data_IF_133218806561
#
_entry.id   IF_133218806561
#
_cell.length_a   1.000
_cell.length_b   1.000
_cell.length_c   1.000
_cell.angle_alpha   90.00
_cell.angle_beta   90.00
_cell.angle_gamma   90.00
#
_symmetry.space_group_name_H-M   'P 1'
#
loop_
_entity.id
_entity.type
_entity.pdbx_description
1 polymer ?
#
# COMPACT_ATOMS: atom_id res chain seq x y z
N UNK A 1 37.50 -48.65 1.15
CA UNK A 1 38.06 -49.16 0.47
C UNK A 1 37.21 -49.80 -0.99
N UNK A 2 38.52 -49.18 -1.79
CA UNK A 2 38.42 -49.89 -3.29
C UNK A 2 37.01 -49.03 -4.02
N UNK A 3 37.30 -48.84 -5.27
CA UNK A 3 36.57 -48.35 -6.60
C UNK A 3 36.30 -49.65 -7.83
N UNK A 4 35.17 -49.98 -7.88
CA UNK A 4 34.64 -50.44 -9.24
C UNK A 4 33.96 -50.41 -9.58
N UNK A 5 33.71 -50.10 -10.87
CA UNK A 5 33.89 -50.36 -12.48
C UNK A 5 32.64 -51.23 -12.79
N UNK A 6 32.46 -50.51 -14.39
CA UNK A 6 31.36 -51.49 -15.69
C UNK A 6 30.03 -51.26 -15.41
N UNK A 7 29.31 -50.58 -15.98
CA UNK A 7 29.35 -50.30 -18.24
C UNK A 7 28.70 -51.10 -18.58
N UNK A 8 27.55 -50.28 -19.63
CA UNK A 8 27.29 -51.16 -20.91
C UNK A 8 25.30 -51.40 -21.09
N UNK A 9 24.94 -50.91 -22.20
CA UNK A 9 24.14 -51.21 -23.21
C UNK A 9 22.23 -51.64 -22.59
N UNK A 10 21.37 -50.81 -22.83
CA UNK A 10 21.03 -50.02 -24.18
C UNK A 10 19.87 -50.46 -25.07
N UNK A 11 18.66 -50.04 -25.81
CA UNK A 11 17.59 -50.04 -26.50
C UNK A 11 16.01 -50.93 -26.06
N UNK A 12 15.22 -49.65 -26.23
CA UNK A 12 13.71 -50.19 -26.21
C UNK A 12 12.86 -48.97 -26.55
N UNK A 13 12.60 -48.72 -27.46
CA UNK A 13 11.39 -47.78 -27.95
C UNK A 13 10.35 -48.60 -28.76
N UNK A 14 9.15 -48.38 -28.61
CA UNK A 14 7.95 -48.64 -29.82
C UNK A 14 6.95 -47.90 -28.73
N UNK A 15 5.85 -47.01 -29.83
CA UNK A 15 4.95 -46.63 -29.64
C UNK A 15 3.42 -47.22 -30.28
N UNK A 16 2.36 -46.36 -29.23
CA UNK A 16 1.18 -46.80 -29.99
C UNK A 16 -0.10 -45.47 -29.73
N UNK A 17 -0.76 -45.89 -31.04
CA UNK A 17 -1.00 -44.22 -32.01
C UNK A 17 -2.69 -43.86 -31.16
N UNK A 18 -2.90 -42.77 -32.03
CA UNK A 18 -4.15 -42.23 -31.50
C UNK A 18 -5.26 -42.54 -31.99
N UNK A 19 -6.37 -42.14 -31.31
CA UNK A 19 -7.69 -42.29 -31.40
C UNK A 19 -8.39 -40.82 -32.07
N UNK A 20 -8.61 -40.64 -33.40
CA UNK A 20 -9.54 -39.75 -34.03
C UNK A 20 -11.31 -39.90 -33.96
N UNK A 21 -12.13 -39.45 -33.49
CA UNK A 21 -13.63 -39.58 -33.61
C UNK A 21 -13.91 -38.38 -34.19
N UNK A 22 -14.30 -38.00 -35.45
CA UNK A 22 -15.09 -36.99 -35.94
C UNK A 22 -16.58 -36.63 -35.45
N UNK A 23 -16.75 -35.31 -35.59
CA UNK A 23 -17.98 -34.11 -35.65
C UNK A 23 -19.35 -35.60 -35.68
N UNK A 24 -20.30 -34.59 -34.66
CA UNK A 24 -21.65 -34.55 -35.37
C UNK A 24 -21.97 -33.18 -34.48
N UNK A 25 -22.42 -32.30 -34.79
CA UNK A 25 -23.41 -31.03 -34.99
C UNK A 25 -24.79 -31.65 -34.63
N UNK A 26 -25.15 -31.03 -33.22
CA UNK A 26 -26.43 -31.27 -32.97
C UNK A 26 -26.87 -29.91 -32.17
N UNK A 27 -27.73 -29.24 -32.95
CA UNK A 27 -27.87 -27.59 -32.17
C UNK A 27 -28.92 -28.11 -31.13
N UNK A 28 -29.36 -28.40 -30.19
CA UNK A 28 -30.22 -27.97 -29.25
C UNK A 28 -30.59 -26.24 -28.82
N UNK A 29 -31.35 -26.07 -29.49
CA UNK A 29 -32.40 -24.50 -29.32
C UNK A 29 -32.95 -25.21 -27.86
N UNK A 30 -32.12 -24.41 -26.94
CA UNK A 30 -33.49 -24.47 -25.51
C UNK A 30 -34.09 -23.12 -25.48
N UNK A 31 -35.03 -22.82 -25.81
CA UNK A 31 -36.23 -22.00 -25.31
C UNK A 31 -36.38 -22.12 -24.34
N UNK A 32 -35.76 -20.81 -23.28
CA UNK A 32 -36.34 -20.37 -21.91
C UNK A 32 -37.68 -19.22 -22.66
N UNK A 33 -38.92 -20.02 -21.87
CA UNK A 33 -40.01 -18.74 -21.55
C UNK A 33 -39.90 -17.83 -21.16
N UNK A 34 -40.69 -16.22 -21.75
CA UNK A 34 -39.97 -14.92 -21.50
C UNK A 34 -41.16 -14.97 -20.05
N UNK A 35 -40.51 -15.17 -19.06
CA UNK A 35 -41.57 -14.76 -17.48
C UNK A 35 -41.21 -13.05 -17.21
N UNK A 36 -41.96 -12.42 -17.51
CA UNK A 36 -42.41 -10.75 -17.26
C UNK A 36 -42.43 -10.78 -15.79
N UNK A 37 -41.94 -10.66 -15.01
CA UNK A 37 -42.18 -9.79 -13.74
C UNK A 37 -41.82 -8.83 -12.91
N UNK A 38 -42.29 -7.43 -13.69
CA UNK A 38 -42.02 -5.91 -13.09
C UNK A 38 -42.38 -6.40 -11.32
N UNK A 39 -40.91 -6.67 -10.73
CA UNK A 39 -40.65 -6.61 -9.07
C UNK A 39 -39.84 -5.48 -9.20
N UNK A 40 -40.57 -4.07 -9.19
CA UNK A 40 -39.75 -2.90 -8.38
C UNK A 40 -38.73 -3.25 -7.67
N UNK A 41 -37.42 -3.16 -7.20
CA UNK A 41 -36.70 -3.00 -6.08
C UNK A 41 -36.45 -1.72 -6.13
N UNK A 42 -36.47 -1.54 -4.59
CA UNK A 42 -35.92 -0.43 -4.37
C UNK A 42 -34.48 -0.50 -4.11
N UNK A 43 -33.79 0.10 -5.00
CA UNK A 43 -32.02 -0.11 -4.42
C UNK A 43 -31.80 0.64 -3.45
N UNK A 44 -32.04 0.53 -2.42
CA UNK A 44 -31.45 1.00 -1.39
C UNK A 44 -30.38 -0.03 -0.62
N UNK A 45 -29.22 -0.04 -1.79
CA UNK A 45 -27.74 -0.49 -1.44
C UNK A 45 -27.27 0.16 -0.67
N UNK A 46 -26.09 -0.05 0.06
CA UNK A 46 -25.14 1.17 1.06
C UNK A 46 -24.61 2.02 -0.02
N UNK A 47 -24.85 3.43 -0.35
CA UNK A 47 -24.05 4.37 -0.87
C UNK A 47 -22.17 3.81 -0.94
N UNK A 48 -21.55 3.16 -1.45
CA UNK A 48 -20.21 3.32 -1.46
C UNK A 48 -20.15 4.59 -0.88
N UNK A 49 -19.89 4.63 0.38
CA UNK A 49 -18.82 6.15 -0.17
C UNK A 49 -17.42 6.42 -0.73
N UNK A 50 -17.26 7.44 -1.76
CA UNK A 50 -16.45 7.70 -2.00
C UNK A 50 -14.96 7.79 -1.43
N UNK A 51 -14.12 6.60 -1.13
CA UNK A 51 -13.27 6.83 -0.22
C UNK A 51 -12.16 8.53 -0.25
N UNK A 52 -12.41 9.08 0.72
CA UNK A 52 -12.04 10.28 0.85
C UNK A 52 -10.55 9.72 1.19
N UNK A 53 -9.09 10.98 1.27
CA UNK A 53 -7.97 11.03 1.48
C UNK A 53 -7.93 12.30 1.83
N UNK A 54 -7.09 12.33 3.44
CA UNK A 54 -6.88 13.84 3.89
C UNK A 54 -5.55 13.91 3.49
N UNK A 55 -5.19 15.76 3.07
CA UNK A 55 -4.18 15.67 2.85
C UNK A 55 -3.94 17.21 3.74
N UNK A 56 -2.43 17.50 4.13
CA UNK A 56 -2.36 18.32 5.10
C UNK A 56 -2.87 19.93 4.50
N UNK A 57 -3.07 20.79 5.08
CA UNK A 57 -2.92 22.11 5.31
C UNK A 57 -1.88 23.15 6.01
N UNK A 58 -1.15 24.13 5.06
CA UNK A 58 0.12 24.73 5.27
C UNK A 58 -0.41 25.87 5.91
N UNK A 59 -1.30 25.80 6.36
CA UNK A 59 -1.61 27.56 7.25
C UNK A 59 -1.20 27.59 8.61
N UNK A 60 -0.07 28.22 9.01
CA UNK A 60 0.02 28.66 10.46
C UNK A 60 -0.76 28.62 11.63
N UNK A 61 -0.85 27.56 12.62
CA UNK A 61 -2.52 28.37 13.80
C UNK A 61 -1.91 29.71 14.22
N UNK A 62 -2.85 29.98 14.66
CA UNK A 62 -2.85 31.14 15.43
C UNK A 62 -2.16 31.06 16.87
N UNK A 63 -1.13 32.21 17.33
CA UNK A 63 -0.72 32.66 18.46
C UNK A 63 -1.31 32.51 19.51
N UNK A 64 -2.94 32.26 19.50
CA UNK A 64 -3.52 32.27 20.57
C UNK A 64 -4.03 30.64 20.85
N UNK A 65 -3.52 30.03 19.95
CA UNK A 65 -4.23 28.60 19.83
C UNK A 65 -2.83 27.85 21.33
N UNK A 66 -3.96 26.74 21.83
CA UNK A 66 -2.92 25.60 22.84
C UNK A 66 -2.14 24.97 22.18
N UNK A 67 -0.87 24.84 23.34
CA UNK A 67 0.35 24.38 22.70
C UNK A 67 0.27 22.71 22.91
N UNK A 68 -0.51 22.08 23.21
CA UNK A 68 -0.73 20.73 24.01
C UNK A 68 -1.38 19.71 22.67
N UNK A 69 -0.61 18.89 22.33
CA UNK A 69 -1.09 17.94 21.28
C UNK A 69 -0.27 16.46 21.46
N UNK A 70 -0.75 15.81 20.45
CA UNK A 70 -0.42 14.36 20.36
C UNK A 70 0.94 13.90 19.79
N UNK A 71 1.70 15.00 19.39
CA UNK A 71 3.08 14.61 18.73
C UNK A 71 3.75 14.36 20.04
N UNK A 72 4.67 12.58 19.67
CA UNK A 72 5.21 12.17 20.77
C UNK A 72 6.21 11.36 19.91
N UNK A 73 7.29 11.23 20.53
CA UNK A 73 8.32 9.69 20.04
C UNK A 73 9.11 9.32 20.80
N UNK A 74 8.39 7.74 21.07
CA UNK A 74 9.04 7.22 22.11
C UNK A 74 9.70 5.58 21.94
N UNK A 75 10.29 5.14 22.72
CA UNK A 75 11.20 3.89 22.49
C UNK A 75 10.72 2.57 21.83
N UNK A 76 9.22 2.88 21.34
CA UNK A 76 8.67 1.73 20.39
C UNK A 76 7.93 2.51 19.46
N UNK A 77 7.45 3.61 19.41
CA UNK A 77 6.98 4.30 18.48
C UNK A 77 6.82 5.93 18.23
N UNK A 78 6.42 6.35 17.45
CA UNK A 78 5.90 8.08 16.67
C UNK A 78 4.84 8.19 16.51
N UNK A 79 4.47 9.26 16.91
CA UNK A 79 2.85 10.09 16.26
C UNK A 79 3.24 11.74 15.59
N UNK A 80 3.11 11.67 14.38
CA UNK A 80 3.25 13.20 14.01
C UNK A 80 2.00 13.47 13.62
N UNK A 81 0.86 13.91 14.50
CA UNK A 81 -0.66 14.47 14.06
C UNK A 81 -0.57 15.42 12.64
N UNK A 82 -1.64 15.45 12.26
CA UNK A 82 -2.19 15.92 10.76
C UNK A 82 -1.63 17.44 11.05
N UNK A 83 -1.24 18.38 12.28
CA UNK A 83 -1.08 19.55 12.53
C UNK A 83 0.38 19.90 12.98
N UNK A 84 1.01 18.73 12.70
CA UNK A 84 2.75 18.97 12.25
C UNK A 84 3.06 19.25 10.79
N UNK A 85 2.21 18.74 9.73
CA UNK A 85 2.56 18.59 8.48
C UNK A 85 2.27 20.30 8.03
N UNK A 86 3.28 20.98 8.29
CA UNK A 86 3.24 22.41 7.96
C UNK A 86 4.11 23.15 7.00
N UNK A 87 4.00 24.37 6.56
CA UNK A 87 5.06 24.97 5.28
C UNK A 87 6.86 24.73 6.11
N UNK A 88 6.89 25.19 6.93
CA UNK A 88 7.86 25.58 7.88
C UNK A 88 9.07 24.27 8.26
N UNK A 89 8.63 22.73 7.66
CA UNK A 89 8.92 21.76 7.99
C UNK A 89 9.22 20.95 6.35
N UNK A 90 8.87 21.83 5.34
CA UNK A 90 9.21 21.40 4.08
C UNK A 90 10.35 21.32 3.78
N UNK A 91 10.93 20.06 3.03
CA UNK A 91 12.07 20.14 2.10
C UNK A 91 11.85 19.84 0.81
N UNK A 92 12.35 20.78 -0.27
CA UNK A 92 12.83 20.40 -1.59
C UNK A 92 13.82 18.99 -1.62
N UNK A 93 13.16 18.58 -2.47
CA UNK A 93 14.49 17.41 -2.89
C UNK A 93 15.20 17.29 -4.10
N UNK A 94 16.75 17.38 -4.03
CA UNK A 94 17.04 17.61 -5.48
C UNK A 94 16.45 16.19 -6.54
N UNK A 95 16.45 16.88 -7.68
CA UNK A 95 15.72 15.95 -9.11
C UNK A 95 14.61 16.03 -8.71
N UNK A 96 13.85 16.65 -8.07
CA UNK A 96 12.62 17.48 -7.88
C UNK A 96 12.43 18.67 -7.97
N UNK A 97 11.28 19.55 -9.36
CA UNK A 97 11.03 20.61 -9.32
C UNK A 97 9.42 20.91 -9.07
N UNK A 98 9.20 22.42 -8.47
CA UNK A 98 7.88 22.97 -7.78
C UNK A 98 7.05 21.51 -6.79
N UNK A 99 7.80 21.22 -6.06
CA UNK A 99 7.21 20.08 -5.47
C UNK A 99 7.80 20.13 -3.63
N UNK A 100 6.94 20.42 -3.14
CA UNK A 100 6.74 20.33 -1.59
C UNK A 100 6.88 19.20 -1.21
N UNK A 101 7.52 18.79 0.02
CA UNK A 101 8.12 17.45 0.87
C UNK A 101 8.27 17.31 2.23
N UNK A 102 7.09 16.99 2.51
CA UNK A 102 7.22 16.54 4.00
C UNK A 102 7.27 15.07 4.55
N UNK A 103 8.62 14.82 5.36
CA UNK A 103 8.95 13.68 5.35
C UNK A 103 8.75 12.64 6.66
N UNK A 104 7.77 12.04 6.78
CA UNK A 104 7.13 11.11 8.04
C UNK A 104 8.07 10.43 8.71
N UNK A 105 8.77 9.57 8.13
CA UNK A 105 9.87 8.43 8.35
C UNK A 105 11.28 8.52 7.96
N UNK A 106 12.18 8.16 8.43
CA UNK A 106 13.36 8.03 8.48
C UNK A 106 14.03 6.38 9.08
N UNK A 107 15.04 5.83 8.11
CA UNK A 107 15.58 5.09 9.14
C UNK A 107 16.87 6.22 10.14
N UNK A 108 16.72 5.75 11.32
CA UNK A 108 17.58 6.29 12.64
C UNK A 108 17.80 4.73 13.45
N UNK A 109 19.03 4.78 13.79
CA UNK A 109 19.69 3.99 14.81
C UNK A 109 18.71 3.98 15.77
N UNK A 110 17.94 5.14 16.65
CA UNK A 110 16.92 4.88 17.77
C UNK A 110 15.57 5.01 17.45
N UNK A 111 15.37 4.41 16.35
CA UNK A 111 13.51 4.19 15.78
C UNK A 111 13.70 3.01 14.74
N UNK A 112 12.70 3.46 13.45
CA UNK A 112 12.47 2.47 12.54
C UNK A 112 13.74 2.52 11.48
N UNK A 113 14.11 1.50 11.29
CA UNK A 113 15.33 1.29 10.44
C UNK A 113 14.93 0.79 8.63
N UNK A 114 14.00 0.35 8.24
CA UNK A 114 13.63 -0.17 7.11
C UNK A 114 13.22 0.28 6.09
N UNK A 115 12.67 1.49 6.51
CA UNK A 115 11.33 2.40 5.68
C UNK A 115 11.98 3.87 5.87
N UNK A 116 11.91 5.01 4.31
CA UNK A 116 11.24 5.73 4.73
C UNK A 116 9.99 6.20 3.75
N UNK A 117 9.17 7.34 4.74
CA UNK A 117 7.99 7.80 3.83
C UNK A 117 7.62 9.22 3.94
N UNK A 118 7.14 9.47 2.88
CA UNK A 118 6.95 10.99 2.33
C UNK A 118 5.56 10.94 1.51
N UNK A 119 5.35 12.75 2.38
CA UNK A 119 4.39 13.34 1.34
C UNK A 119 4.39 14.21 0.73
N UNK A 120 4.50 14.14 -0.76
CA UNK A 120 4.65 15.21 -1.60
C UNK A 120 3.81 16.08 -1.84
N UNK A 121 3.80 17.20 -2.58
CA UNK A 121 2.73 18.12 -3.08
C UNK A 121 3.51 18.72 -4.36
N UNK A 122 2.84 18.34 -5.78
CA UNK A 122 3.82 18.44 -6.89
C UNK A 122 2.20 19.88 -7.63
N UNK A 123 3.07 21.13 -7.57
CA UNK A 123 2.61 21.95 -8.15
C UNK A 123 2.51 21.63 -9.64
N UNK A 124 1.40 22.38 -10.47
CA UNK A 124 1.23 22.17 -11.73
C UNK A 124 2.31 22.54 -12.17
N UNK A 125 2.54 21.69 -13.55
CA UNK A 125 4.02 21.45 -14.65
C UNK A 125 5.01 21.58 -13.87
N UNK A 126 4.81 20.47 -12.35
CA UNK A 126 6.06 20.17 -11.27
C UNK A 126 6.38 18.55 -11.94
N UNK A 127 7.11 18.11 -11.04
CA UNK A 127 7.48 17.02 -11.11
C UNK A 127 9.09 16.63 -10.56
N UNK A 128 9.69 15.58 -11.22
CA UNK A 128 10.48 14.42 -11.59
C UNK A 128 11.00 14.00 -12.71
N UNK A 129 12.44 14.28 -13.16
CA UNK A 129 12.51 13.27 -14.57
C UNK A 129 13.34 12.50 -14.25
N UNK A 130 14.24 12.43 -12.72
CA UNK A 130 15.29 11.21 -12.16
C UNK A 130 14.57 11.52 -10.55
N UNK A 131 13.63 10.91 -10.50
CA UNK A 131 13.31 10.52 -9.17
C UNK A 131 13.83 10.31 -7.81
N UNK A 132 14.52 9.22 -8.20
CA UNK A 132 15.05 7.96 -7.03
C UNK A 132 16.39 8.10 -7.59
N UNK A 133 17.35 8.74 -6.53
CA UNK A 133 18.81 8.83 -6.43
C UNK A 133 19.35 6.91 -6.18
N UNK A 134 18.96 6.66 -5.44
CA UNK A 134 19.26 5.12 -5.04
C UNK A 134 19.16 3.66 -5.83
N UNK A 135 19.72 2.95 -6.25
CA UNK A 135 19.71 1.68 -7.61
C UNK A 135 19.03 0.93 -6.90
N UNK A 136 19.69 0.62 -5.71
CA UNK A 136 18.90 -0.24 -4.98
C UNK A 136 17.79 -0.07 -4.02
N UNK A 137 17.23 0.91 -4.22
CA UNK A 137 15.76 1.15 -3.61
C UNK A 137 14.42 1.18 -4.29
N UNK A 138 13.77 -0.11 -3.72
CA UNK A 138 12.03 -0.08 -4.65
C UNK A 138 11.50 0.87 -3.85
N UNK A 139 10.18 1.76 -5.12
CA UNK A 139 9.22 2.26 -4.22
C UNK A 139 7.88 1.90 -4.53
N UNK A 140 7.27 2.84 -3.51
CA UNK A 140 5.36 2.88 -3.64
C UNK A 140 4.66 4.05 -3.85
N UNK A 141 4.32 4.10 -4.53
CA UNK A 141 3.58 5.61 -4.91
C UNK A 141 1.87 5.39 -4.46
N UNK A 142 0.90 6.29 -3.74
CA UNK A 142 -0.33 6.35 -3.33
C UNK A 142 -0.62 7.60 -3.37
N UNK A 143 -1.46 7.78 -4.28
CA UNK A 143 -2.20 9.41 -5.03
C UNK A 143 -3.35 9.68 -4.08
N UNK A 144 -3.24 10.92 -3.15
CA UNK A 144 -4.31 11.21 -2.51
C UNK A 144 -5.11 12.05 -3.16
N UNK A 145 -5.02 12.65 -3.74
CA UNK A 145 -5.37 14.30 -4.25
C UNK A 145 -4.83 14.59 -5.80
N UNK A 146 -5.59 14.73 -6.27
CA UNK A 146 -5.26 15.49 -7.93
C UNK A 146 -4.55 14.33 -9.05
N UNK A 147 -4.19 14.54 -9.47
CA UNK A 147 -3.46 13.83 -10.87
C UNK A 147 -2.29 13.81 -10.84
N UNK A 148 -1.36 12.57 -10.81
CA UNK A 148 -0.29 12.58 -11.37
C UNK A 148 0.12 11.45 -12.44
N UNK A 149 1.03 12.09 -13.55
CA UNK A 149 1.51 11.38 -14.74
C UNK A 149 2.76 10.46 -13.80
N UNK A 150 2.44 9.13 -13.82
CA UNK A 150 3.85 8.53 -13.96
C UNK A 150 4.38 7.80 -15.46
N UNK A 151 5.79 7.99 -15.94
CA UNK A 151 6.26 7.35 -17.27
C UNK A 151 6.76 5.84 -16.43
N UNK A 152 6.88 5.04 -16.46
CA UNK A 152 7.48 3.83 -16.17
C UNK A 152 8.12 3.26 -17.66
N UNK A 153 9.17 2.92 -17.71
CA UNK A 153 10.34 3.03 -19.04
C UNK A 153 9.49 4.15 -20.34
N UNK A 154 8.80 3.76 -21.10
CA UNK A 154 7.80 4.52 -22.38
C UNK A 154 6.62 4.65 -22.01
N UNK A 155 5.91 3.93 -20.82
CA UNK A 155 4.37 3.89 -20.92
C UNK A 155 3.66 4.96 -19.37
N UNK A 156 3.26 5.71 -20.41
CA UNK A 156 2.84 6.96 -19.57
C UNK A 156 1.29 6.41 -18.37
N UNK A 157 1.18 6.52 -17.05
CA UNK A 157 0.35 6.60 -16.47
C UNK A 157 -0.64 7.54 -15.83
N UNK A 158 -1.21 7.90 -15.97
CA UNK A 158 -1.85 9.00 -15.32
C UNK A 158 -2.59 8.24 -13.80
N UNK A 159 -2.23 8.52 -12.56
CA UNK A 159 -2.81 8.12 -11.95
C UNK A 159 -3.80 9.17 -10.68
N UNK A 160 -4.74 8.83 -10.61
CA UNK A 160 -5.80 9.56 -9.61
C UNK A 160 -5.91 9.55 -8.22
N UNK A 161 -6.48 9.88 -7.26
CA UNK A 161 -6.83 9.38 -5.91
C UNK A 161 -7.29 7.98 -5.89
N UNK A 162 -6.57 7.39 -5.09
CA UNK A 162 -6.73 6.21 -4.84
C UNK A 162 -5.75 5.13 -5.59
N UNK A 163 -5.47 5.61 -6.78
CA UNK A 163 -4.32 4.95 -7.62
C UNK A 163 -2.67 4.65 -6.90
N UNK A 164 -2.42 3.88 -7.43
CA UNK A 164 -0.94 3.71 -7.22
C UNK A 164 -0.03 2.87 -7.96
N UNK A 165 1.29 2.90 -8.08
CA UNK A 165 2.16 2.60 -8.49
C UNK A 165 3.30 1.36 -7.45
N UNK A 166 3.63 0.35 -7.81
CA UNK A 166 4.32 -0.24 -6.87
C UNK A 166 6.29 -0.23 -8.06
N UNK A 167 7.14 -0.17 -7.85
CA UNK A 167 8.59 0.74 -8.69
C UNK A 167 9.42 -0.40 -8.26
N UNK A 168 9.79 -1.20 -8.83
CA UNK A 168 11.15 -2.62 -8.65
C UNK A 168 12.22 -1.30 -8.14
N UNK A 169 13.24 -1.75 -7.62
CA UNK A 169 14.81 -1.18 -7.36
C UNK A 169 15.23 -0.85 -8.95
N UNK A 170 15.65 -0.01 -9.14
CA UNK A 170 16.50 0.63 -10.29
C UNK A 170 15.33 0.81 -11.30
N UNK A 171 14.47 0.43 -11.47
CA UNK A 171 13.21 0.74 -12.39
C UNK A 171 13.22 1.79 -12.52
N UNK A 172 13.36 2.59 -13.86
CA UNK A 172 13.18 4.13 -14.61
C UNK A 172 12.21 4.09 -14.91
N UNK A 173 11.85 5.37 -13.68
CA UNK A 173 10.70 6.32 -13.99
C UNK A 173 10.70 7.53 -13.91
N UNK A 174 9.58 8.36 -14.22
CA UNK A 174 9.50 9.71 -14.46
C UNK A 174 7.74 10.31 -13.77
N UNK A 175 8.05 11.27 -12.49
CA UNK A 175 6.86 11.81 -12.55
C UNK A 175 6.44 13.16 -13.07
N UNK A 176 4.96 13.62 -13.42
CA UNK A 176 4.86 14.78 -13.83
C UNK A 176 3.67 15.39 -13.32
N UNK A 177 3.00 16.47 -12.72
CA UNK A 177 2.02 16.95 -13.08
C UNK A 177 1.67 17.77 -13.83
N UNK A 178 0.66 17.27 -14.77
CA UNK A 178 0.32 17.90 -16.08
C UNK A 178 -1.05 18.49 -15.90
N UNK A 179 -1.43 18.67 -15.18
CA UNK A 179 -2.59 19.68 -14.47
C UNK A 179 -2.48 21.02 -14.11
N UNK A 180 -3.58 21.32 -13.51
CA UNK A 180 -3.47 22.94 -13.23
C UNK A 180 -3.75 22.67 -11.64
N UNK A 181 -4.08 22.11 -11.02
CA UNK A 181 -4.77 21.54 -9.49
C UNK A 181 -3.24 21.11 -8.84
N UNK A 182 -2.56 20.63 -8.05
CA UNK A 182 -1.61 20.31 -7.16
C UNK A 182 -1.79 18.57 -7.03
N UNK A 183 -0.76 18.18 -7.35
CA UNK A 183 -0.86 16.45 -7.22
C UNK A 183 -0.44 16.20 -5.73
N UNK A 184 -1.02 15.47 -4.79
CA UNK A 184 -0.73 15.24 -3.63
C UNK A 184 -0.69 13.64 -3.31
N UNK A 185 0.85 12.94 -2.90
CA UNK A 185 0.56 11.66 -2.71
C UNK A 185 1.94 11.21 -1.70
N UNK A 186 1.47 9.55 -1.26
CA UNK A 186 2.61 9.34 -0.21
C UNK A 186 3.47 8.17 -1.26
N UNK A 187 5.12 8.93 -0.87
CA UNK A 187 5.81 7.89 -1.83
C UNK A 187 6.82 7.23 -0.63
N UNK A 188 6.95 5.86 -0.37
CA UNK A 188 7.28 4.85 0.57
C UNK A 188 8.67 4.17 -0.22
N UNK A 189 9.56 4.37 0.42
CA UNK A 189 10.71 3.65 0.21
C UNK A 189 11.60 2.97 1.21
N UNK A 190 12.05 1.42 0.37
CA UNK A 190 13.06 0.79 0.89
C UNK A 190 13.90 0.32 -0.03
N UNK A 191 14.90 -0.17 0.98
CA UNK A 191 16.64 -0.79 0.04
C UNK A 191 16.00 -2.19 -0.58
N UNK A 192 15.66 -2.54 -1.23
CA UNK A 192 15.47 -3.99 -2.22
C UNK A 192 16.51 -4.99 -1.10
N UNK A 193 15.52 -6.11 -0.92
CA UNK A 193 16.80 -6.85 -0.68
C UNK A 193 16.40 -8.52 -1.59
N UNK A 194 17.42 -8.68 -2.56
CA UNK A 194 17.40 -9.17 -3.61
C UNK A 194 17.38 -10.80 -3.36
N UNK A 195 16.51 -11.91 -4.20
CA UNK A 195 16.01 -12.82 -3.77
C UNK A 195 16.48 -13.30 -5.54
N UNK A 196 17.44 -14.56 -5.08
CA UNK A 196 18.09 -15.41 -6.23
C UNK A 196 16.82 -15.88 -7.20
N UNK A 197 16.43 -16.06 -8.41
CA UNK A 197 15.77 -16.40 -9.33
C UNK A 197 14.29 -15.68 -9.07
N UNK A 198 14.13 -14.50 -8.33
CA UNK A 198 13.11 -13.75 -8.25
C UNK A 198 13.44 -11.71 -8.62
N UNK A 199 12.62 -11.91 -9.68
CA UNK A 199 12.58 -10.02 -9.86
C UNK A 199 10.89 -9.60 -10.01
N UNK A 200 10.64 -8.50 -9.14
CA UNK A 200 9.56 -7.85 -9.13
C UNK A 200 9.42 -7.16 -10.12
N UNK A 201 8.03 -7.25 -10.57
CA UNK A 201 7.28 -6.27 -11.56
C UNK A 201 6.84 -5.22 -11.11
N UNK A 202 6.92 -4.07 -12.12
CA UNK A 202 5.97 -3.15 -11.40
C UNK A 202 4.57 -3.13 -11.72
N UNK A 203 4.06 -2.81 -10.22
CA UNK A 203 2.44 -2.71 -10.25
C UNK A 203 1.78 -1.57 -10.15
N UNK A 204 1.00 -1.01 -11.61
CA UNK A 204 -0.35 0.45 -11.18
C UNK A 204 -1.84 -0.49 -11.20
N UNK A 205 -2.21 0.20 -10.46
CA UNK A 205 -3.25 -0.28 -9.80
C UNK A 205 -4.47 0.66 -9.35
N UNK A 206 -5.44 0.84 -8.52
CA UNK A 206 -6.65 2.24 -8.17
C UNK A 206 -7.16 0.92 -7.11
N UNK A 207 -6.52 1.21 -5.73
CA UNK A 207 -7.44 0.42 -4.84
C UNK A 207 -8.79 0.34 -4.53
N UNK A 208 -9.59 1.41 -5.23
CA UNK A 208 -10.67 1.47 -5.32
C UNK A 208 -11.66 0.32 -6.51
N UNK A 209 -10.87 -0.55 -7.12
CA UNK A 209 -11.04 -1.09 -7.99
C UNK A 209 -10.29 -2.76 -7.67
N UNK A 210 -9.87 -2.89 -5.95
CA UNK A 210 -9.90 -4.19 -5.78
C UNK A 210 -10.32 -4.45 -4.91
N UNK A 211 -10.51 -5.77 -4.51
CA UNK A 211 -11.56 -6.40 -3.45
C UNK A 211 -10.78 -6.51 -2.35
N UNK A 212 -11.40 -5.93 -1.21
CA UNK A 212 -10.89 -6.12 -0.01
C UNK A 212 -11.05 -7.47 0.96
N UNK A 213 -10.19 -8.24 1.40
CA UNK A 213 -10.29 -9.34 1.98
C UNK A 213 -10.52 -8.78 3.66
N UNK A 214 -11.59 -9.73 4.32
CA UNK A 214 -12.19 -9.53 5.43
C UNK A 214 -11.41 -10.40 6.47
N UNK A 215 -10.78 -10.09 7.85
CA UNK A 215 -10.26 -11.09 8.45
C UNK A 215 -11.39 -12.02 9.20
N UNK A 216 -11.16 -13.28 9.51
CA UNK A 216 -11.54 -14.03 9.88
C UNK A 216 -12.39 -13.53 11.07
N UNK A 217 -13.42 -14.11 11.19
CA UNK A 217 -14.66 -14.18 12.87
C UNK A 217 -14.83 -12.35 12.87
N UNK A 218 -14.55 -11.34 12.11
CA UNK A 218 -14.81 -10.06 12.28
C UNK A 218 -16.33 -9.34 11.39
N UNK A 219 -17.10 -10.28 10.74
CA UNK A 219 -17.82 -10.05 9.53
C UNK A 219 -17.91 -9.16 8.77
N UNK A 220 -16.34 -9.55 8.22
CA UNK A 220 -16.10 -8.14 7.24
C UNK A 220 -15.47 -6.68 7.68
N UNK A 221 -15.93 -6.31 9.03
CA UNK A 221 -15.77 -5.29 9.60
C UNK A 221 -14.55 -4.57 9.24
N UNK A 222 -13.41 -5.76 9.61
CA UNK A 222 -12.25 -5.33 9.56
C UNK A 222 -11.73 -6.15 8.47
N UNK A 223 -11.01 -5.35 7.25
CA UNK A 223 -10.22 -5.70 6.56
C UNK A 223 -9.47 -5.25 5.49
N UNK A 224 -8.33 -5.86 4.57
CA UNK A 224 -7.06 -5.47 3.74
C UNK A 224 -7.85 -5.49 2.48
N UNK A 225 -6.91 -4.10 1.99
CA UNK A 225 -7.05 -3.88 0.47
C UNK A 225 -5.71 -4.64 0.34
N UNK A 226 -5.02 -5.38 -0.66
CA UNK A 226 -3.85 -5.77 -0.69
C UNK A 226 -3.45 -5.61 -1.92
N UNK A 227 -2.51 -4.62 -2.19
CA UNK A 227 -2.04 -3.41 -3.94
C UNK A 227 -0.56 -4.66 -4.27
N UNK A 228 -0.14 -5.97 -3.40
CA UNK A 228 0.49 -6.20 -3.99
C UNK A 228 0.67 -8.00 -3.82
N UNK A 229 1.34 -8.82 -4.59
CA UNK A 229 0.80 -9.73 -4.43
C UNK A 229 0.99 -11.09 -3.16
N UNK A 230 0.94 -11.72 -2.95
CA UNK A 230 1.01 -11.79 -1.70
C UNK A 230 1.88 -13.10 -0.91
N UNK A 231 1.52 -14.24 -2.24
CA UNK A 231 2.38 -15.31 -2.29
C UNK A 231 3.36 -14.95 -3.25
N UNK A 232 3.56 -14.27 -3.82
CA UNK A 232 4.79 -13.81 -5.00
C UNK A 232 5.84 -12.97 -3.98
N UNK A 233 7.13 -14.53 -3.82
CA UNK A 233 8.56 -14.26 -3.21
C UNK A 233 9.13 -13.13 -3.50
N UNK A 234 8.95 -12.52 -4.91
CA UNK A 234 9.64 -11.34 -5.34
C UNK A 234 9.84 -10.17 -4.73
N UNK A 235 8.78 -9.77 -4.33
CA UNK A 235 8.60 -8.60 -3.44
C UNK A 235 8.53 -9.19 -1.91
N UNK A 236 9.31 -8.20 -1.15
CA UNK A 236 9.47 -8.43 0.11
C UNK A 236 9.12 -7.29 0.99
N UNK A 237 8.32 -6.41 0.70
CA UNK A 237 7.29 -5.23 1.08
C UNK A 237 6.22 -5.55 0.76
N UNK A 238 4.83 -4.72 1.79
CA UNK A 238 3.67 -5.03 0.87
C UNK A 238 3.44 -3.62 1.60
N UNK A 239 2.45 -2.87 0.69
CA UNK A 239 1.38 -2.01 1.18
C UNK A 239 0.05 -2.13 0.78
N UNK A 240 -0.70 -1.92 1.91
CA UNK A 240 -1.95 -2.40 2.05
C UNK A 240 -2.94 -1.26 2.54
N UNK A 241 -4.64 -1.09 2.32
CA UNK A 241 -5.26 -0.39 2.89
C UNK A 241 -5.86 -1.24 3.81
N UNK A 242 -5.77 -1.10 5.02
CA UNK A 242 -6.93 -1.42 6.58
C UNK A 242 -8.05 -0.22 7.01
N UNK A 243 -8.86 -1.17 6.40
CA UNK A 243 -10.32 -0.64 6.71
C UNK A 243 -10.82 -1.33 7.92
N UNK A 244 -11.20 -0.30 8.97
CA UNK A 244 -12.01 -0.54 10.12
C UNK A 244 -13.51 -0.36 9.85
N UNK A 245 -14.94 -0.32 9.84
CA UNK A 245 -16.14 -0.71 10.31
C UNK A 245 -16.53 0.42 11.83
N UNK A 246 -17.27 1.07 11.71
CA UNK A 246 -17.76 1.89 13.07
C UNK A 246 -18.14 0.76 14.12
N UNK A 247 -17.42 0.49 15.11
CA UNK A 247 -17.50 -0.46 16.37
C UNK A 247 -16.69 -1.44 16.04
N UNK A 248 -15.61 -1.49 15.09
CA UNK A 248 -14.92 -2.92 14.99
C UNK A 248 -13.45 -2.42 16.05
N UNK A 249 -12.94 -3.66 16.22
CA UNK A 249 -11.71 -3.46 16.82
C UNK A 249 -10.55 -4.78 16.21
N UNK A 250 -9.56 -4.80 16.94
CA UNK A 250 -8.41 -5.01 16.93
C UNK A 250 -8.43 -6.05 18.73
N UNK A 251 -8.88 -6.82 18.59
CA UNK A 251 -8.93 -7.49 20.11
C UNK A 251 -7.76 -7.79 20.88
N UNK A 252 -6.91 -7.76 20.37
CA UNK A 252 -5.62 -8.42 20.53
C UNK A 252 -4.48 -7.27 20.19
N UNK A 253 -3.76 -7.50 21.05
CA UNK A 253 -2.25 -6.66 21.06
C UNK A 253 -1.49 -7.54 20.06
N UNK A 254 -1.46 -7.25 18.93
CA UNK A 254 -0.70 -7.77 17.73
C UNK A 254 0.71 -7.13 18.36
N UNK A 255 1.98 -8.40 18.36
CA UNK A 255 2.88 -8.39 18.44
C UNK A 255 3.47 -9.24 17.19
N UNK A 256 4.48 -8.49 16.25
CA UNK A 256 5.68 -9.37 15.39
C UNK A 256 6.52 -8.16 15.19
N UNK A 257 7.43 -8.89 14.50
CA UNK A 257 8.63 -8.30 14.30
C UNK A 257 9.16 -7.29 12.77
N UNK A 258 7.89 -7.34 11.65
CA UNK A 258 7.59 -6.30 10.98
C UNK A 258 7.84 -4.71 11.21
N UNK A 259 8.40 -3.93 11.04
CA UNK A 259 8.74 -2.35 11.10
C UNK A 259 7.38 -2.31 10.39
N UNK A 260 6.65 -0.85 10.64
CA UNK A 260 5.57 -0.32 9.88
C UNK A 260 5.17 1.26 10.24
N UNK A 261 4.48 1.38 9.23
CA UNK A 261 3.86 2.98 9.46
C UNK A 261 2.41 2.70 9.16
N UNK A 262 1.97 3.53 9.67
CA UNK A 262 0.39 3.96 9.11
C UNK A 262 0.35 5.34 8.99
N UNK A 263 -0.43 5.74 7.33
CA UNK A 263 -1.00 6.79 7.55
C UNK A 263 -2.73 6.88 7.15
N UNK A 264 -3.15 7.32 8.37
CA UNK A 264 -4.69 7.72 8.41
C UNK A 264 -5.46 7.94 7.25
N UNK A 265 -5.52 7.33 6.53
CA UNK A 265 -6.42 8.04 5.32
C UNK A 265 -7.55 8.75 5.21
N UNK A 266 -9.14 8.28 6.62
CA UNK A 266 -10.40 8.21 6.49
C UNK A 266 -10.71 7.74 7.94
N UNK A 267 -11.48 9.07 8.77
CA UNK A 267 -12.21 8.61 9.98
C UNK A 267 -10.86 8.41 11.03
N UNK A 268 -11.47 8.23 12.48
CA UNK A 268 -10.59 8.36 13.38
C UNK A 268 -11.06 6.84 14.68
N UNK A 269 -10.08 6.83 15.45
CA UNK A 269 -10.00 6.01 15.75
C UNK A 269 -9.32 6.11 17.40
N UNK A 270 -9.21 5.06 18.23
CA UNK A 270 -8.21 4.94 19.61
C UNK A 270 -7.39 3.81 19.22
N UNK A 271 -6.14 4.12 18.91
CA UNK A 271 -5.19 3.46 18.82
C UNK A 271 -4.55 3.38 20.07
N UNK A 272 -4.11 2.08 20.34
CA UNK A 272 -3.25 1.36 21.70
C UNK A 272 -2.10 0.85 20.94
N UNK A 273 -1.05 1.96 21.05
CA UNK A 273 0.72 1.85 20.94
C UNK A 273 1.17 1.64 22.23
N UNK A 274 1.82 0.44 22.12
CA UNK A 274 2.70 -0.21 23.34
C UNK A 274 1.71 -0.39 24.76
N UNK A 275 1.53 0.61 25.38
CA UNK A 275 0.83 0.54 26.60
C UNK A 275 0.10 1.75 26.35
N UNK A 276 0.08 2.69 25.65
CA UNK A 276 -0.03 3.65 25.48
C UNK A 276 -1.63 3.90 24.73
N UNK A 277 -2.47 4.66 25.33
CA UNK A 277 -4.13 4.45 24.12
C UNK A 277 -4.29 6.20 23.29
N UNK A 278 -3.83 6.31 21.92
CA UNK A 278 -3.73 7.58 21.80
C UNK A 278 -5.06 7.72 21.13
N UNK A 279 -5.42 8.54 20.37
CA UNK A 279 -6.90 9.22 19.88
C UNK A 279 -5.89 9.64 18.37
N UNK A 280 -6.48 8.91 17.42
CA UNK A 280 -5.70 9.46 15.93
C UNK A 280 -6.91 9.48 14.95
N UNK A 281 -6.56 10.47 14.01
CA UNK A 281 -7.63 10.96 12.57
C UNK A 281 -6.82 10.97 11.72
N UNK A 282 -7.67 11.72 10.46
CA UNK A 282 -7.39 11.71 9.26
C UNK A 282 -5.85 12.53 9.43
N UNK A 283 -4.88 12.09 8.42
CA UNK A 283 -4.15 12.95 8.38
C UNK A 283 -2.68 12.62 9.04
N UNK A 284 -3.23 12.14 10.47
CA UNK A 284 -2.27 11.50 11.68
C UNK A 284 -1.21 10.51 10.61
N UNK A 285 -0.07 10.50 11.20
CA UNK A 285 1.10 9.31 10.87
C UNK A 285 1.66 8.70 12.04
N UNK A 286 1.74 7.78 12.35
CA UNK A 286 2.37 6.41 13.32
C UNK A 286 3.55 5.64 12.72
N UNK A 287 4.46 5.56 13.58
CA UNK A 287 5.71 4.82 13.23
C UNK A 287 5.54 3.71 14.15
N UNK A 288 5.71 2.33 13.94
CA UNK A 288 5.83 1.32 14.74
C UNK A 288 7.23 0.36 14.24
N UNK A 289 7.87 0.49 15.86
CA UNK A 289 9.54 -0.46 15.79
C UNK A 289 8.56 -1.80 16.09
N UNK A 290 9.73 -2.85 15.48
CA UNK A 290 9.57 -3.99 15.96
C UNK A 290 8.89 -4.41 17.22
N UNK A 291 8.10 -5.78 17.56
CA UNK A 291 7.35 -5.88 18.43
C UNK A 291 6.25 -4.67 19.26
N UNK A 292 6.29 -3.84 18.83
CA UNK A 292 5.30 -2.95 19.46
C UNK A 292 4.04 -2.88 19.41
N UNK A 293 3.83 -3.79 20.27
CA UNK A 293 2.18 -3.97 20.72
C UNK A 293 1.11 -3.25 20.36
N UNK A 294 0.40 -3.37 19.55
CA UNK A 294 -0.85 -2.92 18.62
C UNK A 294 -2.55 -2.96 18.86
N UNK A 295 -3.17 -2.12 19.10
CA UNK A 295 -4.54 -2.86 19.16
C UNK A 295 -5.13 -1.43 18.45
N UNK A 296 -6.70 -1.65 17.92
CA UNK A 296 -7.46 -0.97 17.09
C UNK A 296 -8.91 -0.52 18.09
N UNK A 297 -9.18 0.86 18.31
CA UNK A 297 -10.90 0.75 18.61
C UNK A 297 -11.45 1.78 17.68
N UNK A 298 -12.11 1.94 16.27
CA UNK A 298 -12.54 2.39 15.59
C UNK A 298 -14.24 2.63 15.56
N UNK A 299 -14.16 3.22 16.85
CA UNK A 299 -15.03 3.97 17.69
C UNK A 299 -16.06 4.67 16.91
N UNK A 300 -15.66 5.93 15.55
CA UNK A 300 -15.97 6.91 15.05
C UNK A 300 -17.09 6.39 14.74
N UNK A 301 -18.06 7.47 13.79
CA UNK A 301 -19.69 7.21 12.74
C UNK A 301 -19.14 6.60 11.64
N UNK A 302 -17.97 6.71 11.27
CA UNK A 302 -17.46 6.10 9.97
C UNK A 302 -16.74 4.88 9.63
N UNK A 303 -16.24 4.93 8.55
CA UNK A 303 -14.89 3.90 8.18
C UNK A 303 -13.76 4.41 9.28
N UNK A 304 -12.94 3.88 9.44
CA UNK A 304 -11.43 4.22 10.31
C UNK A 304 -10.29 3.30 8.94
N UNK A 305 -9.77 4.22 8.26
CA UNK A 305 -9.10 3.58 7.17
C UNK A 305 -7.56 4.32 7.21
N UNK A 306 -6.42 3.47 7.17
CA UNK A 306 -5.11 3.80 7.31
C UNK A 306 -4.29 3.00 5.68
N UNK A 307 -3.01 3.74 5.48
CA UNK A 307 -2.05 3.19 4.34
C UNK A 307 -1.27 2.64 5.82
N UNK A 308 -0.81 1.20 5.07
CA UNK A 308 -0.09 0.43 6.03
C UNK A 308 1.20 -0.20 4.79
N UNK A 309 2.31 0.24 5.20
CA UNK A 309 3.72 -0.44 4.76
C UNK A 309 4.00 -1.67 5.83
N UNK A 310 4.76 -2.55 5.15
CA UNK A 310 5.65 -3.12 6.18
C UNK A 310 6.36 -4.48 5.05
N UNK A 311 8.14 -4.80 5.76
CA UNK A 311 8.52 -5.91 5.24
C UNK A 311 8.14 -7.16 5.72
N UNK A 312 8.08 -7.72 4.48
CA UNK A 312 8.03 -9.33 4.28
C UNK A 312 8.61 -9.99 3.58
N UNK A 313 9.14 -11.80 3.61
CA UNK A 313 9.12 -12.38 2.47
C UNK A 313 10.41 -12.41 2.61
N UNK A 314 11.58 -12.28 3.53
CA UNK A 314 12.94 -12.05 3.74
C UNK A 314 13.34 -12.45 5.14
N UNK A 315 14.11 -13.44 5.43
CA UNK A 315 14.84 -13.82 6.73
C UNK A 315 15.35 -12.65 7.42
N UNK A 316 15.20 -12.81 8.35
CA UNK A 316 15.53 -11.70 9.77
C UNK A 316 17.31 -11.57 9.29
N UNK A 317 17.32 -10.53 9.06
CA UNK A 317 19.14 -10.55 8.89
C UNK A 317 19.94 -10.34 10.41
N UNK A 318 20.41 -10.52 11.08
CA UNK A 318 21.28 -11.46 12.34
C UNK A 318 22.48 -10.25 12.13
N UNK A 319 22.99 -9.07 11.45
CA UNK A 319 24.20 -8.62 11.34
C UNK A 319 24.37 -7.28 10.92
#
# INVERSE_FOLDING_TARGET
MICSKNAFYNRGCFPLTPHQSRSVRGRLKIETPAYNHSHRYHNGGPRVRKATYFTPRTEVPAQTELITDRSVVTEAYTVIPRGALRDSVVSELPGWNRTATWILNRPVASGATTFSQYLLEVAAGGGSTDPEPEEGVEGFIFILEGRLTLTLERDEHELEPGGFAFLPAGYPWTAKNIQTEPAKFQWIRKAYQPLAGYEPAPIIGNEREMDASGMPGTDNKWRTTRMIPTDDLAYDMHVNIVTFEAGAVIPFAETHVMEHGLYVLEGKSVYRLNQDWVEIQEGDYVSLRAFCPQACYAGGPGNFRYLLYKDMNRHVQLT
#
